data_IF_475874579580
#
_entry.id   IF_475874579580
#
_cell.length_a   1.000
_cell.length_b   1.000
_cell.length_c   1.000
_cell.angle_alpha   90.00
_cell.angle_beta   90.00
_cell.angle_gamma   90.00
#
_symmetry.space_group_name_H-M   'P 1'
#
loop_
_entity.id
_entity.type
_entity.pdbx_description
1 polymer ?
#
# COMPACT_ATOMS: atom_id res chain seq x y z
N UNK A 1 -25.64 13.75 33.94
CA UNK A 1 -24.63 14.33 32.58
C UNK A 1 -23.72 13.73 32.29
N UNK A 2 -22.71 13.60 33.12
CA UNK A 2 -21.36 13.02 32.70
C UNK A 2 -21.65 11.42 32.68
N UNK A 3 -22.46 10.93 32.11
CA UNK A 3 -22.63 9.48 31.75
C UNK A 3 -22.76 9.46 30.55
N UNK A 4 -23.62 10.35 30.06
CA UNK A 4 -23.83 10.40 28.36
C UNK A 4 -22.62 10.68 27.51
N UNK A 5 -21.61 11.29 27.87
CA UNK A 5 -20.76 11.71 27.46
C UNK A 5 -19.49 10.72 27.12
N UNK A 6 -19.24 9.70 28.38
CA UNK A 6 -18.72 8.33 28.33
C UNK A 6 -18.97 7.47 27.16
N UNK A 7 -20.40 7.48 27.13
CA UNK A 7 -20.75 6.35 26.11
C UNK A 7 -20.51 6.71 24.85
N UNK A 8 -20.46 7.28 24.41
CA UNK A 8 -19.75 8.17 22.83
C UNK A 8 -18.03 8.26 22.72
N UNK A 9 -17.36 8.09 23.54
CA UNK A 9 -16.09 8.32 23.51
C UNK A 9 -15.64 6.72 23.41
N UNK A 10 -16.35 5.75 23.70
CA UNK A 10 -16.14 4.01 24.05
C UNK A 10 -16.58 3.82 22.77
N UNK A 11 -17.19 3.93 22.16
CA UNK A 11 -17.88 3.89 20.31
C UNK A 11 -16.91 4.27 19.72
N UNK A 12 -15.75 5.39 19.63
CA UNK A 12 -14.99 6.03 18.95
C UNK A 12 -14.05 5.15 18.77
N UNK A 13 -13.32 4.00 19.99
CA UNK A 13 -11.87 3.43 20.16
C UNK A 13 -12.27 2.25 19.53
N UNK A 14 -13.85 1.56 19.95
CA UNK A 14 -13.98 0.27 19.22
C UNK A 14 -14.76 0.33 17.43
N UNK A 15 -14.90 1.76 17.15
CA UNK A 15 -14.88 1.99 15.66
C UNK A 15 -13.53 1.74 14.70
N UNK A 16 -12.53 2.47 15.58
CA UNK A 16 -11.26 2.35 14.88
C UNK A 16 -11.21 0.76 14.82
N UNK A 17 -11.42 -0.65 14.85
CA UNK A 17 -10.93 -1.52 14.89
C UNK A 17 -11.90 -2.26 13.56
N UNK A 18 -12.87 -1.66 13.10
CA UNK A 18 -14.18 -1.75 12.65
C UNK A 18 -13.89 -1.64 10.86
N UNK A 19 -12.89 -0.10 10.93
CA UNK A 19 -12.30 0.34 9.71
C UNK A 19 -11.80 -0.26 9.13
N UNK A 20 -11.23 -1.39 9.38
CA UNK A 20 -9.97 -2.33 8.17
C UNK A 20 -11.10 -3.29 7.32
N UNK A 21 -12.37 -2.97 7.30
CA UNK A 21 -13.08 -3.67 7.08
C UNK A 21 -14.21 -2.95 5.75
N UNK A 22 -13.83 -1.85 4.88
CA UNK A 22 -14.53 -1.56 4.46
C UNK A 22 -14.60 -2.10 2.87
N UNK A 23 -15.37 -2.39 2.62
CA UNK A 23 -15.61 -2.82 1.04
C UNK A 23 -14.77 -2.11 -0.09
N UNK A 24 -13.82 -2.80 -0.62
CA UNK A 24 -12.46 -2.01 -1.54
C UNK A 24 -13.33 -1.57 -2.91
N UNK A 25 -13.73 -0.19 -2.83
CA UNK A 25 -13.84 0.19 -4.45
C UNK A 25 -13.38 -0.23 -5.65
N UNK A 26 -14.20 -0.84 -6.49
CA UNK A 26 -14.26 -1.35 -7.74
C UNK A 26 -13.67 -1.18 -9.02
N UNK A 27 -11.94 -0.75 -8.94
CA UNK A 27 -11.29 -0.54 -9.99
C UNK A 27 -11.68 -0.79 -11.38
N UNK A 28 -12.66 -1.74 -11.39
CA UNK A 28 -13.13 -2.13 -12.62
C UNK A 28 -13.94 -0.76 -13.30
N UNK A 29 -14.81 -0.46 -12.70
CA UNK A 29 -15.60 1.11 -12.71
C UNK A 29 -14.90 1.86 -13.73
N UNK A 30 -13.53 1.70 -13.90
CA UNK A 30 -12.88 2.81 -15.44
C UNK A 30 -12.30 2.00 -16.04
N UNK A 31 -12.33 0.93 -16.03
CA UNK A 31 -12.02 -0.65 -16.95
C UNK A 31 -13.01 -0.76 -17.82
N UNK A 32 -14.11 -0.61 -17.06
CA UNK A 32 -15.68 -0.83 -17.83
C UNK A 32 -16.44 0.27 -18.54
N UNK A 33 -15.94 1.04 -18.77
CA UNK A 33 -15.91 2.31 -19.58
C UNK A 33 -15.40 1.99 -20.85
N UNK A 34 -14.51 1.30 -20.97
CA UNK A 34 -13.81 0.92 -22.56
C UNK A 34 -14.34 -0.62 -23.28
N UNK A 35 -15.04 -1.61 -22.58
CA UNK A 35 -15.15 -2.44 -23.18
C UNK A 35 -16.74 -2.89 -23.54
N UNK A 36 -17.03 -3.13 -25.08
CA UNK A 36 -18.96 -3.72 -24.99
C UNK A 36 -18.67 -4.67 -24.54
N UNK A 37 -19.86 -5.61 -23.98
CA UNK A 37 -20.40 -6.88 -23.89
C UNK A 37 -19.14 -7.88 -23.04
N UNK A 38 -19.57 -8.17 -21.69
CA UNK A 38 -19.68 -9.33 -21.25
C UNK A 38 -20.51 -9.97 -19.88
N UNK A 39 -20.85 -11.22 -20.07
CA UNK A 39 -22.13 -11.32 -19.02
C UNK A 39 -21.49 -11.82 -17.53
N UNK A 40 -22.36 -11.17 -17.03
CA UNK A 40 -22.57 -11.82 -15.41
C UNK A 40 -22.55 -12.70 -15.04
N UNK A 41 -21.40 -13.72 -14.21
CA UNK A 41 -21.48 -14.74 -13.57
C UNK A 41 -21.88 -14.57 -12.36
N UNK A 42 -22.65 -15.39 -11.29
CA UNK A 42 -22.79 -15.79 -9.68
C UNK A 42 -21.58 -16.55 -9.61
N UNK A 43 -21.16 -16.08 -8.07
CA UNK A 43 -20.00 -17.57 -7.11
C UNK A 43 -20.85 -17.15 -6.14
N UNK A 44 -21.34 -18.32 -5.70
CA UNK A 44 -21.40 -19.04 -4.43
C UNK A 44 -20.10 -19.64 -3.63
N UNK A 45 -20.02 -19.17 -2.56
CA UNK A 45 -18.67 -19.73 -1.54
C UNK A 45 -19.55 -20.82 -0.50
N UNK A 46 -18.82 -22.27 -0.93
CA UNK A 46 -19.04 -22.92 0.09
C UNK A 46 -17.69 -22.88 1.21
N UNK A 47 -18.29 -23.05 2.13
CA UNK A 47 -16.82 -23.72 3.61
C UNK A 47 -17.16 -24.99 4.13
N UNK A 48 -16.08 -25.43 3.94
CA UNK A 48 -16.46 -27.11 4.71
C UNK A 48 -15.18 -26.71 5.52
N UNK A 49 -15.59 -27.15 7.01
CA UNK A 49 -14.34 -27.93 7.81
C UNK A 49 -14.39 -29.02 8.29
N UNK A 50 -13.16 -29.37 8.24
CA UNK A 50 -12.47 -31.14 8.70
C UNK A 50 -11.81 -30.75 10.10
N UNK A 51 -12.23 -31.54 10.99
CA UNK A 51 -11.10 -31.91 12.08
C UNK A 51 -9.83 -32.41 12.10
N UNK A 52 -8.97 -32.64 12.43
CA UNK A 52 -8.06 -33.70 12.88
C UNK A 52 -6.71 -32.63 14.16
N UNK A 53 -6.46 -33.50 14.66
CA UNK A 53 -5.86 -33.91 16.18
C UNK A 53 -4.55 -33.36 16.80
N UNK A 54 -4.37 -32.90 17.59
CA UNK A 54 -2.50 -32.38 18.51
C UNK A 54 -1.90 -34.19 18.45
N UNK A 55 -0.14 -33.32 17.95
CA UNK A 55 0.46 -34.04 18.00
C UNK A 55 1.91 -33.10 18.58
N UNK A 56 2.63 -33.51 19.96
CA UNK A 56 3.78 -33.15 20.37
C UNK A 56 5.21 -32.83 19.67
N UNK A 57 5.84 -31.46 19.56
CA UNK A 57 6.87 -30.99 19.83
C UNK A 57 8.04 -32.26 19.44
N UNK A 58 8.86 -32.21 17.89
CA UNK A 58 9.99 -32.70 17.64
C UNK A 58 10.24 -32.22 16.38
N UNK A 59 10.89 -31.22 16.05
CA UNK A 59 11.84 -30.84 14.96
C UNK A 59 11.41 -29.38 14.46
N UNK A 60 12.58 -28.72 14.76
CA UNK A 60 13.01 -27.36 14.65
C UNK A 60 14.43 -26.86 14.20
N UNK A 61 14.54 -27.19 13.27
CA UNK A 61 16.02 -27.27 12.44
C UNK A 61 15.73 -26.09 10.87
N UNK A 62 15.49 -25.07 11.17
CA UNK A 62 15.08 -24.11 10.26
C UNK A 62 16.38 -23.87 9.27
N UNK A 63 16.54 -24.25 8.30
CA UNK A 63 17.07 -23.74 7.92
C UNK A 63 16.64 -21.84 7.56
N UNK A 64 17.76 -21.13 8.25
CA UNK A 64 17.93 -19.99 8.62
C UNK A 64 17.64 -18.92 7.38
N UNK A 65 18.28 -19.95 6.13
CA UNK A 65 18.08 -18.92 4.72
C UNK A 65 17.09 -18.91 4.07
N UNK A 66 15.94 -20.00 4.58
CA UNK A 66 14.87 -19.69 4.04
C UNK A 66 14.00 -19.37 4.36
N UNK A 67 14.37 -18.63 5.17
CA UNK A 67 13.33 -17.56 6.48
C UNK A 67 13.48 -15.87 5.08
N UNK A 68 14.84 -16.02 4.09
CA UNK A 68 14.90 -14.96 3.47
C UNK A 68 13.55 -15.33 2.07
N UNK A 69 12.66 -16.17 1.71
CA UNK A 69 11.59 -16.40 0.86
C UNK A 69 10.50 -15.46 0.95
N UNK A 70 10.53 -15.17 -0.37
CA UNK A 70 9.27 -14.30 -0.18
C UNK A 70 8.02 -15.18 -0.38
N UNK A 71 8.03 -16.27 -1.08
CA UNK A 71 7.08 -16.97 -0.77
C UNK A 71 6.58 -17.58 1.04
N UNK A 72 7.86 -17.68 1.45
CA UNK A 72 7.46 -17.57 3.04
C UNK A 72 6.88 -16.33 3.57
N UNK A 73 7.12 -15.18 3.40
CA UNK A 73 7.18 -14.09 3.75
C UNK A 73 5.26 -13.61 3.20
N UNK A 74 4.79 -14.38 2.18
CA UNK A 74 3.70 -13.51 1.33
C UNK A 74 2.40 -15.05 2.32
N UNK A 75 3.26 -15.83 2.80
CA UNK A 75 2.33 -17.11 3.31
C UNK A 75 2.21 -17.01 4.90
N UNK A 76 3.39 -15.80 5.40
CA UNK A 76 3.30 -15.87 7.02
C UNK A 76 2.31 -14.49 7.27
N UNK A 77 2.17 -13.40 6.11
CA UNK A 77 1.45 -12.37 5.63
C UNK A 77 -0.20 -12.87 5.49
N UNK A 78 -0.29 -14.08 4.66
CA UNK A 78 -1.84 -14.03 4.07
C UNK A 78 -2.35 -15.13 5.26
N UNK A 79 -1.26 -15.64 6.34
CA UNK A 79 -2.10 -16.22 7.51
C UNK A 79 -2.24 -15.59 8.45
N UNK A 80 -1.25 -14.17 8.77
CA UNK A 80 -1.53 -13.51 10.02
C UNK A 80 -2.88 -12.69 9.64
N UNK A 81 -3.73 -12.40 8.50
CA UNK A 81 -4.98 -11.57 7.82
C UNK A 81 -5.65 -12.27 8.27
N UNK A 82 -6.28 -13.39 8.43
CA UNK A 82 -6.49 -14.71 8.32
C UNK A 82 -7.42 -15.09 9.88
N UNK A 83 -6.16 -15.40 10.61
CA UNK A 83 -6.71 -15.69 12.21
C UNK A 83 -7.38 -14.63 12.87
N UNK A 84 -8.37 -14.80 13.38
CA UNK A 84 -9.04 -14.16 14.51
C UNK A 84 -8.39 -14.52 15.86
N UNK A 85 -7.93 -14.01 16.77
CA UNK A 85 -7.66 -14.39 17.77
C UNK A 85 -8.96 -13.95 18.98
N UNK A 86 -9.46 -15.36 18.82
CA UNK A 86 -10.53 -15.20 19.63
C UNK A 86 -9.73 -15.83 20.95
N UNK A 87 -9.78 -14.56 21.55
CA UNK A 87 -9.76 -14.93 23.67
C UNK A 87 -11.01 -15.69 24.29
N UNK A 88 -11.26 -16.57 24.20
CA UNK A 88 -12.14 -17.21 25.19
C UNK A 88 -11.29 -17.94 26.09
N UNK A 89 -11.07 -17.74 27.36
CA UNK A 89 -10.36 -18.28 28.23
C UNK A 89 -9.37 -18.31 28.00
N UNK A 90 -8.81 -17.62 28.76
CA UNK A 90 -7.55 -17.58 29.59
C UNK A 90 -5.80 -18.18 29.29
N UNK A 91 -5.62 -18.94 28.29
CA UNK A 91 -4.52 -19.92 28.09
C UNK A 91 -4.32 -19.23 26.09
N UNK A 92 -3.03 -18.86 26.21
CA UNK A 92 -2.68 -18.38 25.20
C UNK A 92 -1.83 -19.87 23.93
N UNK A 93 -2.73 -20.44 23.65
CA UNK A 93 -2.52 -21.69 22.35
C UNK A 93 -2.12 -20.85 21.23
N UNK A 94 -0.76 -19.95 21.17
CA UNK A 94 -0.23 -19.96 19.74
C UNK A 94 -0.13 -20.93 19.31
N UNK A 95 -0.34 -21.44 18.17
CA UNK A 95 -0.43 -21.58 16.86
C UNK A 95 0.61 -21.84 16.23
N UNK A 96 1.65 -22.59 16.87
CA UNK A 96 3.00 -22.58 16.28
C UNK A 96 2.52 -23.48 15.13
N UNK A 97 2.74 -22.66 14.01
CA UNK A 97 3.25 -22.99 12.62
C UNK A 97 4.84 -23.52 12.19
N UNK A 98 4.11 -24.73 12.64
CA UNK A 98 5.80 -25.32 12.67
C UNK A 98 5.53 -25.93 10.96
N UNK A 99 6.72 -25.23 10.17
CA UNK A 99 6.95 -25.83 8.96
C UNK A 99 7.92 -26.53 9.32
N UNK A 100 7.38 -27.59 8.83
CA UNK A 100 8.38 -28.75 8.45
C UNK A 100 8.70 -28.98 7.62
N UNK A 101 10.29 -28.03 7.51
CA UNK A 101 10.81 -28.23 6.62
C UNK A 101 11.95 -29.51 6.46
N UNK A 102 11.47 -30.39 5.19
CA UNK A 102 12.41 -31.54 4.94
C UNK A 102 13.71 -31.02 4.88
N UNK A 103 14.83 -31.34 5.26
CA UNK A 103 16.04 -30.96 5.08
C UNK A 103 16.84 -31.64 4.28
N UNK A 104 16.78 -30.82 2.76
CA UNK A 104 17.69 -30.99 1.56
C UNK A 104 18.92 -30.88 1.87
N UNK A 105 20.00 -31.78 2.40
CA UNK A 105 21.44 -31.57 2.47
C UNK A 105 22.36 -31.05 1.58
N UNK A 106 21.59 -30.80 0.49
CA UNK A 106 22.90 -30.30 -0.77
C UNK A 106 22.03 -29.04 -1.42
N UNK A 107 21.42 -28.00 -0.31
CA UNK A 107 20.68 -26.72 -1.38
C UNK A 107 21.74 -26.48 -2.18
N UNK A 108 21.80 -26.66 -3.70
CA UNK A 108 22.08 -25.78 -4.34
C UNK A 108 21.95 -24.20 -3.66
N UNK A 109 22.89 -22.98 -3.89
CA UNK A 109 23.07 -21.70 -3.38
C UNK A 109 22.01 -20.81 -4.60
N UNK A 110 20.94 -21.31 -4.62
CA UNK A 110 19.98 -20.70 -5.75
C UNK A 110 19.57 -19.46 -4.78
N UNK A 111 20.33 -18.34 -6.04
CA UNK A 111 20.16 -17.10 -5.49
C UNK A 111 18.79 -16.11 -4.97
N UNK A 112 18.41 -15.11 -5.02
CA UNK A 112 17.55 -14.60 -4.81
C UNK A 112 16.43 -14.57 -5.56
N UNK A 113 17.43 -14.52 -6.75
CA UNK A 113 16.44 -14.14 -7.83
C UNK A 113 15.47 -14.97 -8.21
N UNK A 114 15.10 -16.00 -8.50
CA UNK A 114 13.80 -16.56 -8.53
C UNK A 114 12.84 -16.57 -7.34
N UNK A 115 13.17 -15.92 -6.12
CA UNK A 115 12.37 -16.07 -5.27
C UNK A 115 11.74 -14.62 -5.50
N UNK A 116 12.08 -13.75 -6.46
CA UNK A 116 11.73 -12.52 -6.76
C UNK A 116 10.37 -12.27 -8.06
N UNK A 117 9.79 -13.84 -8.21
CA UNK A 117 8.88 -14.13 -8.75
C UNK A 117 7.35 -13.06 -8.72
N UNK A 118 7.14 -12.71 -7.48
CA UNK A 118 6.08 -11.91 -7.19
C UNK A 118 6.43 -10.12 -7.54
N UNK A 119 7.44 -9.67 -7.48
CA UNK A 119 7.65 -8.68 -7.91
C UNK A 119 8.03 -8.49 -9.37
N UNK A 120 8.48 -9.59 -9.99
CA UNK A 120 8.45 -9.77 -11.43
C UNK A 120 7.35 -9.19 -11.85
N UNK A 121 6.43 -10.29 -11.71
CA UNK A 121 4.96 -10.14 -12.05
C UNK A 121 4.45 -9.33 -12.04
N UNK A 122 4.28 -8.24 -10.74
CA UNK A 122 4.23 -6.88 -10.14
C UNK A 122 4.64 -6.14 -11.66
N UNK A 123 6.31 -6.14 -11.65
CA UNK A 123 6.56 -5.30 -12.84
C UNK A 123 5.83 -5.09 -13.83
N UNK A 124 6.15 -6.51 -14.35
CA UNK A 124 5.35 -6.99 -15.86
C UNK A 124 4.19 -5.82 -16.12
N UNK A 125 2.93 -6.59 -15.00
CA UNK A 125 2.06 -5.77 -15.15
C UNK A 125 1.53 -4.12 -14.87
N UNK A 126 2.78 -3.50 -14.85
CA UNK A 126 3.12 -2.06 -14.98
C UNK A 126 3.31 -1.97 -16.58
N UNK A 127 3.97 -2.72 -16.76
CA UNK A 127 5.11 -2.37 -17.99
C UNK A 127 3.46 -2.55 -19.09
N UNK A 128 2.75 -3.46 -18.98
CA UNK A 128 1.68 -4.30 -19.52
C UNK A 128 0.85 -2.76 -19.74
N UNK A 129 0.34 -2.56 -18.28
CA UNK A 129 -0.77 -1.59 -18.28
C UNK A 129 0.04 -0.24 -19.38
N UNK A 130 1.07 0.43 -19.27
CA UNK A 130 2.23 1.30 -19.84
C UNK A 130 1.64 1.32 -21.32
N UNK A 131 1.73 0.35 -21.93
CA UNK A 131 1.47 -0.48 -23.19
C UNK A 131 -0.08 -0.36 -23.21
N UNK A 132 -0.93 -0.81 -23.10
CA UNK A 132 -2.19 -0.39 -23.37
C UNK A 132 -2.49 1.19 -22.99
N UNK A 133 -2.09 1.98 -22.05
CA UNK A 133 -2.79 3.21 -21.45
C UNK A 133 -1.72 4.22 -22.78
N UNK A 134 -0.08 4.24 -23.01
CA UNK A 134 0.06 4.66 -23.60
C UNK A 134 0.33 4.24 -25.32
N UNK A 135 0.25 3.02 -25.34
CA UNK A 135 0.55 2.66 -27.13
C UNK A 135 1.91 2.54 -27.25
N UNK A 136 2.52 1.83 -26.41
CA UNK A 136 4.49 1.83 -26.32
C UNK A 136 4.69 0.59 -27.61
N UNK A 137 5.52 1.33 -28.20
CA UNK A 137 5.75 0.59 -29.35
C UNK A 137 6.74 -0.82 -28.78
N UNK A 138 6.95 -1.80 -29.85
CA UNK A 138 7.85 -2.81 -29.37
C UNK A 138 9.33 -2.58 -28.63
N UNK A 139 10.17 -1.71 -29.44
CA UNK A 139 11.67 -1.27 -28.70
C UNK A 139 11.08 -0.80 -27.61
N UNK A 140 10.65 0.52 -26.99
CA UNK A 140 10.22 0.71 -25.80
C UNK A 140 9.68 -0.03 -24.71
N UNK A 141 8.74 -1.49 -25.01
CA UNK A 141 8.23 -2.31 -24.32
C UNK A 141 9.28 -2.95 -24.07
N UNK A 142 10.49 -3.79 -24.84
CA UNK A 142 11.84 -4.42 -24.39
C UNK A 142 12.74 -3.25 -23.32
N UNK A 143 12.42 -2.06 -23.51
CA UNK A 143 13.68 -1.33 -22.79
C UNK A 143 13.21 -0.88 -21.28
N UNK A 144 12.04 -1.17 -21.48
CA UNK A 144 11.20 -1.30 -19.86
C UNK A 144 11.77 -2.50 -19.15
N UNK A 145 11.63 -3.87 -19.88
CA UNK A 145 11.91 -5.16 -19.54
C UNK A 145 13.23 -5.63 -19.00
N UNK A 146 13.94 -4.76 -19.86
CA UNK A 146 15.33 -5.04 -19.21
C UNK A 146 15.77 -4.29 -18.14
N UNK A 147 15.15 -2.58 -18.24
CA UNK A 147 15.34 -2.00 -16.97
C UNK A 147 14.26 -2.86 -15.76
N UNK A 148 13.39 -3.72 -15.64
CA UNK A 148 12.26 -4.33 -14.66
C UNK A 148 13.75 -5.64 -14.57
N UNK A 149 13.92 -6.53 -14.99
CA UNK A 149 15.47 -7.04 -15.33
C UNK A 149 16.49 -6.73 -14.57
N UNK A 150 16.53 -5.01 -14.55
CA UNK A 150 18.03 -4.99 -13.85
C UNK A 150 17.71 -4.34 -12.24
N UNK A 151 16.50 -3.93 -12.25
CA UNK A 151 16.22 -3.76 -10.85
C UNK A 151 15.69 -5.22 -10.20
N UNK A 152 15.51 -6.61 -10.53
CA UNK A 152 15.48 -7.14 -9.91
C UNK A 152 16.81 -7.88 -9.82
N UNK A 153 17.45 -8.17 -10.26
CA UNK A 153 19.12 -8.24 -10.21
C UNK A 153 20.01 -7.18 -9.07
N UNK A 154 19.34 -6.46 -9.10
CA UNK A 154 20.12 -5.09 -8.27
C UNK A 154 19.58 -6.00 -6.69
N UNK A 155 18.01 -5.84 -6.52
CA UNK A 155 17.50 -6.54 -5.50
C UNK A 155 17.91 -7.37 -4.74
N UNK A 156 18.29 -8.65 -5.61
CA UNK A 156 18.60 -9.93 -5.59
C UNK A 156 19.87 -10.29 -4.79
N UNK A 157 20.85 -9.23 -5.65
CA UNK A 157 22.16 -9.19 -5.00
C UNK A 157 21.78 -8.20 -3.77
N UNK A 158 21.28 -7.55 -3.21
CA UNK A 158 21.47 -6.83 -1.93
C UNK A 158 20.98 -8.06 -0.69
N UNK A 159 19.36 -8.86 -1.69
CA UNK A 159 19.47 -9.71 -0.40
C UNK A 159 20.42 -10.77 -0.10
N UNK A 160 21.06 -11.45 -1.23
CA UNK A 160 21.85 -12.13 -1.25
C UNK A 160 23.54 -11.73 -0.56
N UNK A 161 23.78 -10.27 -0.52
CA UNK A 161 24.36 -9.85 0.35
C UNK A 161 24.49 -10.15 1.79
N UNK A 162 23.35 -9.99 2.16
CA UNK A 162 23.12 -10.44 3.65
C UNK A 162 22.88 -11.58 3.85
N UNK A 163 22.46 -12.50 2.76
CA UNK A 163 22.09 -13.66 3.15
C UNK A 163 23.46 -14.70 3.29
N UNK A 164 24.74 -14.12 2.63
CA UNK A 164 26.15 -14.80 2.70
C UNK A 164 26.85 -14.72 4.06
N UNK A 165 26.46 -13.39 4.87
CA UNK A 165 26.75 -13.21 6.19
C UNK A 165 26.24 -13.70 7.43
N UNK A 166 25.32 -15.08 6.54
CA UNK A 166 24.95 -16.05 7.82
C UNK A 166 24.79 -17.80 7.51
N UNK A 167 25.56 -17.56 6.19
CA UNK A 167 26.62 -18.68 6.20
C UNK A 167 27.41 -19.87 6.98
N UNK A 168 27.10 -20.20 7.37
CA UNK A 168 27.90 -21.32 8.38
C UNK A 168 27.92 -21.02 9.90
N UNK A 169 27.12 -19.41 10.10
CA UNK A 169 26.93 -19.25 11.37
C UNK A 169 25.65 -20.37 12.22
N UNK A 170 26.11 -21.00 13.25
CA UNK A 170 24.95 -22.00 14.26
C UNK A 170 23.72 -21.22 14.93
N UNK A 171 23.08 -21.39 15.31
CA UNK A 171 22.04 -21.15 16.21
C UNK A 171 22.12 -20.75 17.10
N UNK A 172 23.63 -21.25 18.13
CA UNK A 172 23.60 -20.78 19.18
C UNK A 172 24.64 -19.56 19.10
N UNK A 173 25.03 -19.21 17.56
CA UNK A 173 26.29 -17.92 17.73
C UNK A 173 25.19 -16.78 17.13
N UNK A 174 23.70 -16.88 16.28
CA UNK A 174 23.12 -16.27 15.76
C UNK A 174 22.68 -15.01 16.58
N UNK A 175 23.08 -13.93 16.77
CA UNK A 175 22.08 -12.36 17.49
C UNK A 175 20.81 -12.96 16.24
N UNK A 176 19.61 -13.35 17.33
CA UNK A 176 18.27 -13.33 16.68
C UNK A 176 17.50 -11.63 16.72
N UNK A 177 18.80 -10.86 17.38
CA UNK A 177 17.93 -9.50 16.83
C UNK A 177 18.10 -8.55 15.95
N UNK A 178 19.83 -8.85 15.81
CA UNK A 178 19.96 -8.67 14.54
C UNK A 178 19.58 -9.22 12.94
N UNK A 179 19.66 -10.65 13.24
CA UNK A 179 19.03 -11.01 11.99
C UNK A 179 17.48 -10.64 11.75
N UNK A 180 16.50 -10.34 12.85
CA UNK A 180 15.47 -9.80 12.88
C UNK A 180 15.46 -8.92 12.06
N UNK A 181 16.55 -7.78 12.02
CA UNK A 181 16.65 -6.12 11.44
C UNK A 181 16.58 -6.52 9.80
N UNK A 182 17.60 -7.41 10.02
CA UNK A 182 18.25 -7.87 8.62
C UNK A 182 17.52 -8.08 7.55
N UNK A 183 16.32 -9.46 8.37
CA UNK A 183 15.49 -9.88 7.50
C UNK A 183 13.99 -8.60 6.87
N UNK A 184 13.72 -7.85 7.88
CA UNK A 184 13.38 -6.55 7.89
C UNK A 184 13.57 -5.68 6.96
N UNK A 185 15.14 -4.99 6.97
CA UNK A 185 15.64 -4.43 5.70
C UNK A 185 15.85 -5.16 4.58
N UNK A 186 16.01 -5.91 4.41
CA UNK A 186 15.26 -7.20 3.32
C UNK A 186 13.95 -6.37 2.35
N UNK A 187 12.77 -6.76 3.33
CA UNK A 187 11.50 -6.24 3.08
C UNK A 187 11.37 -5.22 2.72
N UNK A 188 12.16 -4.20 3.17
CA UNK A 188 11.83 -2.91 3.00
C UNK A 188 12.80 -2.44 1.58
N UNK A 189 13.51 -3.41 0.91
CA UNK A 189 14.74 -3.76 0.03
C UNK A 189 13.35 -4.26 -1.13
N UNK A 190 12.81 -5.54 -0.96
CA UNK A 190 11.66 -6.03 -1.47
C UNK A 190 10.52 -4.86 -2.27
N UNK A 191 10.50 -4.34 -1.25
CA UNK A 191 9.16 -3.33 -0.93
C UNK A 191 9.23 -2.12 -1.96
N UNK A 192 10.87 -1.43 -1.98
CA UNK A 192 11.29 -0.43 -2.58
C UNK A 192 11.53 -0.77 -4.41
N UNK A 193 11.71 -1.91 -4.42
CA UNK A 193 12.36 -2.82 -5.72
C UNK A 193 11.92 -1.83 -6.94
N UNK A 194 10.54 -1.95 -6.97
CA UNK A 194 9.29 -0.67 -7.82
C UNK A 194 9.37 0.23 -7.42
N UNK A 195 9.38 0.95 -6.61
CA UNK A 195 9.22 2.14 -5.95
C UNK A 195 9.99 3.23 -6.87
N UNK A 196 9.63 4.87 -6.43
CA UNK A 196 10.06 5.88 -7.57
C UNK A 196 11.52 5.95 -7.84
N UNK A 197 12.32 5.61 -7.12
CA UNK A 197 13.29 5.27 -7.24
C UNK A 197 14.53 4.15 -8.20
N UNK A 198 13.41 3.19 -8.66
CA UNK A 198 14.14 1.86 -9.04
C UNK A 198 14.28 2.43 -10.76
N UNK A 199 15.10 1.81 -11.45
CA UNK A 199 15.92 2.24 -12.57
C UNK A 199 14.29 1.99 -13.95
N UNK A 200 13.28 0.97 -13.45
CA UNK A 200 11.99 1.03 -13.95
C UNK A 200 11.27 2.09 -14.61
N UNK A 201 11.36 2.60 -12.98
CA UNK A 201 10.16 3.77 -12.60
C UNK A 201 10.98 4.92 -13.05
N UNK A 202 12.38 5.38 -13.48
CA UNK A 202 13.21 6.42 -14.39
C UNK A 202 12.83 6.07 -15.73
N UNK A 203 12.86 4.80 -16.11
CA UNK A 203 12.84 4.43 -17.62
C UNK A 203 11.53 4.50 -18.37
N UNK A 204 10.90 4.10 -17.32
CA UNK A 204 9.27 4.81 -17.72
C UNK A 204 9.23 6.85 -18.07
N UNK A 205 9.83 7.22 -17.71
CA UNK A 205 9.87 8.74 -17.90
C UNK A 205 10.59 8.30 -19.48
N UNK A 206 11.65 8.57 -19.64
CA UNK A 206 12.69 8.34 -20.02
C UNK A 206 12.56 8.12 -21.82
N UNK A 207 11.57 6.92 -21.68
CA UNK A 207 11.16 6.18 -22.56
C UNK A 207 10.25 6.74 -23.41
N UNK A 208 8.88 7.51 -22.66
CA UNK A 208 7.80 7.96 -23.28
C UNK A 208 8.32 9.14 -24.24
N UNK A 209 7.33 8.92 -25.61
CA UNK A 209 7.65 10.05 -26.34
C UNK A 209 6.73 10.93 -25.54
N UNK A 210 6.62 12.51 -26.09
CA UNK A 210 6.38 13.60 -25.70
C UNK A 210 4.66 13.42 -24.93
N UNK A 211 3.49 12.86 -26.38
CA UNK A 211 2.34 12.61 -26.94
C UNK A 211 2.11 11.46 -25.45
N UNK A 212 3.35 10.68 -25.56
CA UNK A 212 2.66 9.07 -24.49
C UNK A 212 2.87 10.06 -23.17
N UNK A 213 3.33 10.80 -23.01
CA UNK A 213 3.69 11.36 -21.63
C UNK A 213 2.40 12.41 -21.21
N UNK A 214 2.12 12.79 -22.07
CA UNK A 214 1.24 13.66 -21.54
C UNK A 214 -0.18 12.63 -21.80
N UNK A 215 -0.31 11.67 -22.11
CA UNK A 215 -1.61 10.44 -21.95
C UNK A 215 -1.16 9.49 -20.74
N UNK A 216 -0.69 9.79 -20.74
CA UNK A 216 0.13 8.98 -19.04
C UNK A 216 -0.48 10.08 -18.31
N UNK A 217 -0.25 11.18 -17.95
CA UNK A 217 -0.30 12.31 -16.92
C UNK A 217 -1.70 12.28 -16.61
N UNK A 218 -2.81 12.50 -17.80
CA UNK A 218 -3.59 12.00 -17.98
C UNK A 218 -4.16 11.23 -17.24
N UNK A 219 -4.05 9.90 -17.65
CA UNK A 219 -4.44 8.88 -17.21
C UNK A 219 -4.96 8.47 -15.58
N UNK A 220 -3.37 8.83 -15.19
CA UNK A 220 -2.76 9.28 -14.12
C UNK A 220 -3.50 9.94 -13.16
N UNK A 221 -3.96 11.45 -13.85
CA UNK A 221 -4.89 12.58 -12.82
C UNK A 221 -6.59 12.01 -13.09
N UNK A 222 -6.54 11.34 -14.20
CA UNK A 222 -8.32 10.41 -13.29
C UNK A 222 -8.16 9.93 -12.90
N UNK A 223 -7.12 8.77 -12.68
CA UNK A 223 -7.36 7.78 -11.41
C UNK A 223 -7.22 8.41 -10.13
N UNK A 224 -6.20 9.01 -9.62
CA UNK A 224 -6.04 10.37 -8.75
C UNK A 224 -7.43 10.48 -8.05
N UNK A 225 -8.20 11.57 -9.11
CA UNK A 225 -9.64 12.08 -9.46
C UNK A 225 -10.35 10.94 -8.87
N UNK A 226 -10.49 9.56 -9.60
CA UNK A 226 -11.70 9.19 -9.18
C UNK A 226 -10.98 8.44 -8.08
N UNK A 227 -9.83 7.87 -7.32
CA UNK A 227 -9.46 7.34 -6.32
C UNK A 227 -9.89 8.28 -5.21
N UNK A 228 -9.50 9.47 -5.53
CA UNK A 228 -10.16 10.65 -4.60
C UNK A 228 -11.66 10.77 -4.08
N UNK A 229 -12.46 10.92 -4.92
CA UNK A 229 -13.79 10.82 -5.22
C UNK A 229 -14.32 9.42 -3.82
N UNK A 230 -13.68 8.43 -4.62
CA UNK A 230 -14.35 7.55 -3.60
C UNK A 230 -13.94 7.51 -2.17
N UNK A 231 -12.52 7.58 -2.03
CA UNK A 231 -11.98 8.48 -0.85
C UNK A 231 -12.50 8.91 0.13
N UNK A 232 -13.48 10.08 -0.46
CA UNK A 232 -14.60 11.44 -0.35
C UNK A 232 -15.57 10.64 0.66
N UNK A 233 -16.62 9.40 -0.78
CA UNK A 233 -17.34 9.10 -0.17
C UNK A 233 -17.55 8.38 0.33
N UNK A 234 -16.59 7.54 1.22
CA UNK A 234 -16.41 6.48 1.99
C UNK A 234 -16.32 7.73 3.44
N UNK A 235 -15.53 8.52 3.53
CA UNK A 235 -15.21 9.56 4.09
C UNK A 235 -16.37 9.95 4.97
N UNK A 236 -17.53 10.43 3.60
CA UNK A 236 -18.65 10.89 4.46
C UNK A 236 -20.09 10.42 5.09
N UNK A 237 -20.24 9.42 4.41
CA UNK A 237 -20.86 8.14 4.47
C UNK A 237 -20.95 8.20 6.18
N UNK A 238 -20.00 7.84 7.25
CA UNK A 238 -20.28 7.83 8.35
C UNK A 238 -20.04 9.16 9.30
N UNK A 239 -19.87 10.42 8.42
CA UNK A 239 -19.54 11.76 8.89
C UNK A 239 -21.22 12.26 8.76
N UNK A 240 -22.24 11.56 7.99
CA UNK A 240 -23.29 12.21 7.50
C UNK A 240 -24.75 11.09 8.50
N UNK A 241 -24.18 10.04 8.91
CA UNK A 241 -24.80 9.53 9.95
C UNK A 241 -24.74 10.02 11.20
N UNK A 242 -23.12 10.84 11.77
CA UNK A 242 -22.79 11.08 12.87
C UNK A 242 -23.28 12.73 12.77
N UNK A 243 -23.57 13.25 12.13
CA UNK A 243 -23.81 15.14 11.65
C UNK A 243 -25.37 14.93 11.56
N UNK A 244 -25.91 13.91 10.96
CA UNK A 244 -27.07 14.18 10.24
C UNK A 244 -27.27 15.52 9.54
N UNK A 245 -26.30 15.39 7.99
CA UNK A 245 -26.35 16.30 7.09
C UNK A 245 -27.43 16.58 6.20
N UNK A 246 -28.04 18.08 6.19
CA UNK A 246 -29.08 18.32 4.83
C UNK A 246 -27.84 17.62 3.79
N UNK A 247 -28.50 17.87 3.11
CA UNK A 247 -28.45 17.12 1.13
C UNK A 247 -27.09 18.45 0.97
N UNK A 248 -27.58 20.06 0.94
CA UNK A 248 -27.08 21.09 0.98
C UNK A 248 -25.66 20.73 1.51
N UNK A 249 -25.44 20.54 2.60
CA UNK A 249 -24.79 20.51 3.69
C UNK A 249 -23.45 19.23 3.35
N UNK A 250 -24.00 18.41 2.96
CA UNK A 250 -23.21 16.94 2.15
C UNK A 250 -22.46 17.34 0.78
N UNK A 251 -23.43 18.25 -0.25
CA UNK A 251 -23.13 18.64 -1.09
C UNK A 251 -21.80 19.46 -1.07
N UNK A 252 -21.90 20.89 -0.19
CA UNK A 252 -20.55 21.59 0.42
C UNK A 252 -19.78 20.91 0.72
N UNK A 253 -19.95 19.45 1.89
CA UNK A 253 -18.72 19.34 2.06
C UNK A 253 -17.63 18.35 1.46
N UNK A 254 -19.17 18.09 0.60
CA UNK A 254 -18.00 17.25 -0.41
C UNK A 254 -17.28 18.26 -1.60
N UNK A 255 -17.85 19.16 -1.96
CA UNK A 255 -17.57 20.07 -2.98
C UNK A 255 -15.69 20.20 -2.12
N UNK A 256 -16.14 20.98 -1.10
CA UNK A 256 -15.18 21.34 -0.29
C UNK A 256 -13.50 20.29 -0.20
N UNK A 257 -14.22 18.57 -0.14
CA UNK A 257 -12.94 18.01 -0.54
C UNK A 257 -12.39 17.67 -1.56
N UNK A 258 -13.72 18.01 -2.72
CA UNK A 258 -13.12 17.41 -3.73
C UNK A 258 -12.01 18.48 -4.70
N UNK A 259 -11.96 19.99 -4.19
CA UNK A 259 -11.87 20.79 -4.86
C UNK A 259 -10.31 20.76 -4.29
N UNK A 260 -9.53 20.53 -3.17
CA UNK A 260 -8.71 20.20 -2.69
C UNK A 260 -7.93 18.76 -2.71
N UNK A 261 -7.96 18.61 -3.90
CA UNK A 261 -7.35 16.79 -4.53
C UNK A 261 -5.85 16.82 -3.76
N UNK A 262 -5.18 15.81 -2.97
CA UNK A 262 -3.91 16.17 -2.65
C UNK A 262 -3.35 14.81 -3.83
N UNK A 263 -1.85 14.93 -3.88
CA UNK A 263 -0.87 14.15 -5.01
C UNK A 263 -0.90 12.97 -4.76
N UNK A 264 -1.93 12.04 -4.88
CA UNK A 264 -2.27 10.43 -4.24
C UNK A 264 -1.06 9.61 -4.90
N UNK A 265 -0.23 8.78 -5.20
CA UNK A 265 -0.07 7.75 -5.74
C UNK A 265 -0.69 7.06 -6.50
N UNK A 266 -1.04 6.83 -7.31
CA UNK A 266 -2.06 5.92 -8.47
C UNK A 266 -1.37 4.25 -9.13
N UNK A 267 -0.22 4.72 -8.90
CA UNK A 267 0.71 3.55 -9.28
C UNK A 267 1.73 2.65 -8.59
N UNK A 268 0.48 2.16 -7.71
CA UNK A 268 0.90 1.06 -6.46
C UNK A 268 0.12 0.08 -7.43
N UNK A 269 1.10 -0.74 -7.78
CA UNK A 269 0.58 -2.06 -8.56
C UNK A 269 1.27 -3.03 -7.62
N UNK A 270 0.63 -2.75 -6.64
CA UNK A 270 0.20 -4.37 -5.61
C UNK A 270 -0.81 -4.61 -5.66
N UNK A 271 -1.32 -5.92 -6.13
CA UNK A 271 -2.57 -6.64 -6.63
C UNK A 271 -3.49 -6.24 -5.18
N UNK A 272 -3.05 -5.58 -4.32
CA UNK A 272 -3.49 -5.57 -3.06
C UNK A 272 -4.37 -4.20 -3.39
N UNK A 273 -5.37 -3.95 -3.35
CA UNK A 273 -6.61 -2.89 -3.29
C UNK A 273 -6.11 -2.07 -2.20
N UNK A 274 -5.10 -1.28 -2.25
CA UNK A 274 -4.52 -0.66 -0.76
C UNK A 274 -5.72 0.56 -0.38
N UNK A 275 -6.53 0.35 0.70
CA UNK A 275 -7.37 0.65 1.38
C UNK A 275 -7.76 2.22 0.83
N UNK A 276 -8.50 2.70 0.43
CA UNK A 276 -9.13 4.25 0.65
C UNK A 276 -8.73 4.91 1.78
N UNK A 277 -7.69 5.48 1.54
CA UNK A 277 -6.98 6.91 2.31
C UNK A 277 -8.02 7.27 3.38
N UNK A 278 -9.26 6.69 3.90
CA UNK A 278 -10.30 7.53 4.37
C UNK A 278 -9.68 8.86 5.69
N UNK A 279 -8.79 8.25 6.46
CA UNK A 279 -7.82 9.23 7.26
C UNK A 279 -7.64 10.58 6.55
N UNK A 280 -7.19 10.19 5.35
CA UNK A 280 -6.81 11.53 4.81
C UNK A 280 -7.97 13.02 4.07
N UNK A 281 -9.15 12.11 3.97
CA UNK A 281 -10.30 12.75 3.98
C UNK A 281 -10.46 13.89 4.80
N UNK A 282 -10.44 13.18 6.50
CA UNK A 282 -10.76 13.74 7.67
C UNK A 282 -9.72 14.47 7.93
N UNK A 283 -7.89 13.76 7.70
CA UNK A 283 -6.94 15.12 8.05
C UNK A 283 -7.47 16.70 7.08
N UNK A 284 -7.96 16.57 5.93
CA UNK A 284 -8.36 17.42 5.57
C UNK A 284 -9.20 18.58 5.89
N UNK A 285 -10.30 17.98 6.78
CA UNK A 285 -11.15 18.46 6.99
C UNK A 285 -10.92 19.03 8.61
N UNK A 286 -9.95 18.37 8.79
CA UNK A 286 -9.08 18.98 10.24
C UNK A 286 -8.57 19.77 10.08
N UNK A 287 -7.77 20.07 8.79
CA UNK A 287 -6.83 21.10 8.31
C UNK A 287 -7.64 22.81 7.51
N UNK A 288 -8.91 22.21 7.19
CA UNK A 288 -10.11 23.27 6.99
C UNK A 288 -9.58 24.74 7.54
N UNK A 289 -10.03 25.75 6.82
CA UNK A 289 -10.19 27.10 7.45
C UNK A 289 -11.15 27.23 8.05
N UNK A 290 -11.39 27.12 9.36
CA UNK A 290 -12.48 27.41 9.99
C UNK A 290 -13.85 27.97 9.29
N UNK A 291 -13.04 28.94 8.86
CA UNK A 291 -14.39 29.72 8.69
C UNK A 291 -15.35 29.14 7.16
N UNK A 292 -14.87 28.23 6.62
CA UNK A 292 -15.14 27.73 4.82
C UNK A 292 -16.50 27.01 5.49
N UNK A 293 -16.22 25.82 6.40
CA UNK A 293 -16.93 25.05 7.06
C UNK A 293 -18.28 25.29 8.19
N UNK A 294 -17.56 26.45 8.72
CA UNK A 294 -18.23 26.79 10.05
C UNK A 294 -19.45 27.42 9.27
N UNK A 295 -19.76 27.93 8.19
CA UNK A 295 -20.78 28.93 7.76
C UNK A 295 -21.84 27.71 7.13
N UNK A 296 -21.48 26.57 7.15
CA UNK A 296 -22.00 25.13 6.07
C UNK A 296 -22.69 24.49 7.58
N UNK A 297 -22.10 24.43 8.18
CA UNK A 297 -22.53 23.49 9.58
C UNK A 297 -22.84 24.46 10.71
N UNK A 298 -24.00 23.84 11.36
CA UNK A 298 -24.07 24.21 12.87
C UNK A 298 -23.30 24.27 13.78
N UNK A 299 -23.55 25.15 14.76
CA UNK A 299 -22.43 24.86 15.94
C UNK A 299 -22.38 23.97 16.12
N UNK A 300 -23.49 22.56 16.55
CA UNK A 300 -23.39 21.47 17.01
C UNK A 300 -22.67 20.61 15.95
N UNK A 301 -22.83 20.34 14.52
CA UNK A 301 -22.24 19.51 13.70
C UNK A 301 -20.85 20.25 13.67
N UNK A 302 -20.53 21.00 13.53
CA UNK A 302 -18.99 21.58 14.29
C UNK A 302 -18.28 21.05 14.99
N UNK A 303 -19.10 21.04 15.75
CA UNK A 303 -18.41 20.25 17.56
C UNK A 303 -17.78 18.83 16.83
N UNK A 304 -18.30 18.12 16.77
CA UNK A 304 -18.79 16.82 16.61
C UNK A 304 -18.00 16.62 15.55
N UNK A 305 -18.14 17.12 13.96
CA UNK A 305 -16.61 17.14 13.11
C UNK A 305 -15.49 17.18 13.60
N UNK A 306 -15.13 18.61 14.56
CA UNK A 306 -13.53 18.42 15.32
C UNK A 306 -13.67 17.46 16.18
N UNK A 307 -14.12 17.07 16.98
CA UNK A 307 -14.42 15.86 17.80
C UNK A 307 -13.57 14.44 16.88
N UNK A 308 -14.04 14.22 16.06
CA UNK A 308 -13.97 13.48 14.88
C UNK A 308 -12.73 13.46 13.98
N UNK A 309 -12.30 14.48 13.46
CA UNK A 309 -11.47 14.90 12.78
C UNK A 309 -10.14 15.22 13.49
N UNK A 310 -9.82 15.82 14.75
CA UNK A 310 -8.92 15.73 15.20
C UNK A 310 -7.70 14.91 15.80
N UNK A 311 -8.25 14.22 16.15
CA UNK A 311 -7.53 12.71 16.07
C UNK A 311 -6.54 12.74 14.91
N UNK A 312 -7.25 12.85 13.83
CA UNK A 312 -6.10 12.27 12.23
C UNK A 312 -5.20 13.70 12.26
N UNK A 313 -5.39 15.13 12.86
CA UNK A 313 -4.30 15.53 12.81
C UNK A 313 -3.14 15.20 13.11
N UNK A 314 -2.76 14.60 14.17
CA UNK A 314 -1.81 13.56 15.44
C UNK A 314 -1.47 12.61 14.35
N UNK A 315 -1.55 11.85 13.36
CA UNK A 315 -1.44 10.76 13.01
C UNK A 315 -0.67 10.84 11.65
N UNK A 316 -0.57 12.12 11.09
CA UNK A 316 -0.41 12.44 9.62
C UNK A 316 1.22 12.37 9.15
N UNK A 317 2.02 12.59 9.92
CA UNK A 317 3.25 13.23 9.39
C UNK A 317 3.94 11.30 8.93
N UNK A 318 3.97 10.60 9.62
CA UNK A 318 4.05 9.34 9.65
C UNK A 318 3.60 8.14 8.57
N UNK A 319 1.90 8.12 8.93
CA UNK A 319 1.18 7.29 7.85
C UNK A 319 0.85 7.48 6.64
N UNK A 320 1.14 8.96 6.50
CA UNK A 320 0.59 9.20 4.93
C UNK A 320 1.86 9.65 3.80
N UNK A 321 3.06 8.81 4.51
CA UNK A 321 4.32 9.30 3.65
C UNK A 321 4.61 7.31 3.02
N UNK A 322 4.28 6.75 4.11
CA UNK A 322 4.76 5.46 3.93
C UNK A 322 3.36 4.21 3.24
N UNK A 323 1.84 4.64 3.31
CA UNK A 323 1.19 3.78 3.29
C UNK A 323 -0.04 4.49 1.80
N UNK A 324 0.24 5.88 2.53
CA UNK A 324 -0.80 6.39 1.45
C UNK A 324 -0.20 7.06 0.31
N UNK A 325 1.12 6.81 -0.22
CA UNK A 325 1.75 7.63 -1.13
C UNK A 325 1.60 8.47 -1.30
N UNK A 326 1.12 9.66 -0.56
CA UNK A 326 1.38 11.34 -0.80
C UNK A 326 2.58 11.35 -1.88
N UNK A 327 2.83 12.36 -2.53
CA UNK A 327 4.17 12.62 -3.51
C UNK A 327 4.74 13.82 -2.56
N UNK A 328 5.15 13.60 -2.08
CA UNK A 328 6.10 14.99 -1.49
C UNK A 328 6.51 15.48 -3.00
N UNK A 329 5.59 16.73 -3.17
CA UNK A 329 6.87 17.49 -4.30
C UNK A 329 7.91 17.24 -3.48
N UNK A 330 9.17 17.35 -4.08
CA UNK A 330 10.19 17.33 -3.70
C UNK A 330 10.57 18.50 -3.20
N UNK A 331 11.53 18.95 -1.97
CA UNK A 331 12.00 20.08 -1.66
C UNK A 331 11.84 21.06 -2.67
N UNK A 332 11.28 22.20 -3.36
CA UNK A 332 11.19 22.72 -4.63
C UNK A 332 12.34 23.11 -4.81
N UNK A 333 13.27 22.59 -5.88
CA UNK A 333 14.27 22.66 -6.84
C UNK A 333 15.02 24.17 -6.15
N UNK A 334 15.93 23.97 -4.91
CA UNK A 334 16.44 25.58 -4.74
C UNK A 334 16.71 26.61 -6.15
N UNK A 335 16.67 27.62 -6.32
CA UNK A 335 16.40 28.58 -7.25
C UNK A 335 18.21 28.88 -7.80
N UNK A 336 18.62 28.37 -6.92
CA UNK A 336 19.74 28.84 -7.81
C UNK A 336 20.67 27.24 -8.75
N UNK A 337 19.72 26.00 -8.47
CA UNK A 337 20.13 25.18 -9.51
C UNK A 337 19.83 25.11 -10.56
N UNK A 338 18.05 26.11 -11.04
CA UNK A 338 18.20 26.72 -12.14
C UNK A 338 18.43 27.90 -12.69
N UNK A 339 20.12 28.57 -12.16
CA UNK A 339 20.50 29.55 -11.93
C UNK A 339 22.36 29.04 -12.52
N UNK A 340 21.85 27.15 -12.82
CA UNK A 340 23.52 27.04 -13.91
C UNK A 340 23.50 27.39 -14.86
N UNK A 341 24.30 28.68 -15.26
CA UNK A 341 24.83 29.16 -16.46
C UNK A 341 24.98 28.86 -17.24
N UNK A 342 24.71 28.87 -18.78
CA UNK A 342 25.41 28.24 -19.76
C UNK A 342 26.75 28.06 -19.60
N UNK A 343 27.38 26.96 -19.55
CA UNK A 343 28.52 27.22 -20.03
C UNK A 343 29.39 27.71 -21.07
N UNK A 344 29.68 29.26 -21.11
CA UNK A 344 30.35 29.70 -22.14
C UNK A 344 30.96 28.71 -22.87
N UNK A 345 30.67 28.28 -24.13
CA UNK A 345 31.89 26.97 -24.82
C UNK A 345 32.86 28.17 -25.41
N UNK A 346 34.08 27.95 -24.48
CA UNK A 346 35.55 28.55 -25.03
C UNK A 346 35.71 27.94 -26.37
N UNK A 347 36.22 28.82 -27.25
CA UNK A 347 36.17 28.44 -28.74
C UNK A 347 37.71 27.41 -28.89
#
# INVERSE_FOLDING_TARGET
MMRSILRGCVLMVTGLAWWTAAPAADDRVVDAMTEPDGPAGNFEAVLVFDDVDMVHSAALSADVVRLFDAAVFAAAEATAVRSPVNMIGGENVGRAVVLEVVGSRGAIHDGALPRLVGVRRQGMKRIDLTVRTCGLSHPQRRMLEMALESDLRRVAGEIDAVRDGYIGTSEEDMDIAAFQADVEGCRQVIARALGPGSLLARMVEDVLEPAQAEVRQRWQHGRRESRWRATVAAALEPLDESLALSSSQYEAVEAFLLEAMPPLRVDAVGGSRAPLPVPLAYYRLASAEAGRLENVLDARQWRVLRACVEPCRRVTIGLMDQDHGIIHAGPPTPAWESERMPMEEEP
#
